data_IF_850939800050
#
_entry.id   IF_850939800050
#
_cell.length_a   1.000
_cell.length_b   1.000
_cell.length_c   1.000
_cell.angle_alpha   90.00
_cell.angle_beta   90.00
_cell.angle_gamma   90.00
#
_symmetry.space_group_name_H-M   'P 1'
#
loop_
_entity.id
_entity.type
_entity.pdbx_description
1 polymer ?
#
# COMPACT_ATOMS: atom_id res chain seq x y z
N UNK A 1 1.77 -10.09 -12.21
CA UNK A 1 1.85 -11.57 -12.73
C UNK A 1 2.44 -11.38 -14.47
N UNK A 2 2.64 -10.14 -15.00
CA UNK A 2 2.70 -10.02 -16.30
C UNK A 2 4.22 -9.52 -16.27
N UNK A 3 4.68 -8.46 -15.32
CA UNK A 3 5.64 -7.93 -15.59
C UNK A 3 6.83 -8.61 -14.85
N UNK A 4 7.32 -9.80 -13.47
CA UNK A 4 7.98 -10.82 -13.58
C UNK A 4 8.00 -11.36 -14.72
N UNK A 5 7.22 -12.19 -15.52
CA UNK A 5 7.96 -12.80 -16.75
C UNK A 5 8.11 -12.11 -17.89
N UNK A 6 7.98 -11.08 -18.27
CA UNK A 6 8.15 -9.89 -18.72
C UNK A 6 9.93 -9.34 -18.73
N UNK A 7 10.31 -9.40 -17.88
CA UNK A 7 11.69 -8.99 -16.81
C UNK A 7 12.00 -10.30 -17.13
N UNK A 8 11.89 -11.14 -16.78
CA UNK A 8 13.07 -12.82 -16.95
C UNK A 8 13.03 -12.87 -18.49
N UNK A 9 12.13 -13.10 -19.27
CA UNK A 9 12.21 -12.86 -20.94
C UNK A 9 13.36 -11.82 -21.23
N UNK A 10 13.13 -10.64 -21.13
CA UNK A 10 14.05 -9.79 -21.54
C UNK A 10 15.18 -9.17 -21.22
N UNK A 11 15.44 -9.83 -19.94
CA UNK A 11 16.92 -9.58 -19.10
C UNK A 11 17.51 -10.83 -19.13
N UNK A 12 17.42 -11.90 -20.11
CA UNK A 12 18.23 -13.51 -20.41
C UNK A 12 17.92 -14.02 -19.41
N UNK A 13 17.10 -14.34 -18.33
CA UNK A 13 16.60 -14.95 -17.54
C UNK A 13 18.03 -15.07 -16.67
N UNK A 14 18.49 -14.01 -15.88
CA UNK A 14 19.26 -13.87 -14.98
C UNK A 14 17.90 -13.33 -13.65
N UNK A 15 18.43 -13.89 -12.52
CA UNK A 15 17.45 -13.75 -11.87
C UNK A 15 17.91 -12.14 -10.79
N UNK A 16 19.22 -11.64 -10.94
CA UNK A 16 19.56 -10.77 -10.39
C UNK A 16 19.03 -9.37 -10.92
N UNK A 17 18.41 -9.41 -11.88
CA UNK A 17 17.36 -8.78 -12.39
C UNK A 17 16.18 -8.21 -11.84
N UNK A 18 15.92 -9.30 -10.84
CA UNK A 18 14.51 -9.41 -10.51
C UNK A 18 14.65 -8.33 -8.95
N UNK A 19 14.85 -7.00 -9.18
CA UNK A 19 15.09 -6.74 -8.08
C UNK A 19 13.41 -6.21 -7.48
N UNK A 20 12.86 -6.01 -5.97
CA UNK A 20 11.40 -5.39 -6.07
C UNK A 20 11.34 -4.10 -5.56
N UNK A 21 10.64 -3.56 -5.31
CA UNK A 21 10.10 -2.52 -5.14
C UNK A 21 10.37 -1.53 -6.30
N UNK A 22 10.81 -0.30 -5.86
CA UNK A 22 11.32 1.01 -6.89
C UNK A 22 12.22 0.65 -7.82
N UNK A 23 12.79 0.28 -7.63
CA UNK A 23 14.20 -0.04 -8.30
C UNK A 23 13.72 -1.14 -9.59
N UNK A 24 12.64 -1.96 -9.31
CA UNK A 24 12.26 -2.78 -10.08
C UNK A 24 11.59 -2.04 -11.17
N UNK A 25 10.63 -0.81 -10.97
CA UNK A 25 9.78 0.26 -11.63
C UNK A 25 10.89 1.00 -13.01
N UNK A 26 11.92 1.69 -11.88
CA UNK A 26 12.47 2.70 -12.28
C UNK A 26 13.83 2.58 -13.46
N UNK A 27 14.45 0.70 -13.48
CA UNK A 27 15.91 0.73 -13.04
C UNK A 27 15.44 -0.54 -14.19
N UNK A 28 14.92 -1.68 -13.77
CA UNK A 28 14.19 -2.89 -14.52
C UNK A 28 13.32 -2.12 -16.26
N UNK A 29 12.76 -1.77 -16.05
CA UNK A 29 11.32 -1.92 -16.82
C UNK A 29 12.10 -1.14 -17.75
N UNK A 30 12.41 0.05 -17.68
CA UNK A 30 12.93 0.75 -18.82
C UNK A 30 13.81 0.13 -19.71
N UNK A 31 14.80 -0.91 -19.11
CA UNK A 31 16.10 -1.78 -19.88
C UNK A 31 15.30 -2.84 -20.61
N UNK A 32 14.09 -3.52 -20.16
CA UNK A 32 13.32 -4.08 -20.37
C UNK A 32 12.51 -3.77 -21.82
N UNK A 33 12.29 -2.17 -21.46
CA UNK A 33 11.41 -1.23 -22.76
C UNK A 33 12.16 -0.99 -23.86
N UNK A 34 13.45 -1.04 -23.47
CA UNK A 34 14.73 -0.46 -24.37
C UNK A 34 15.53 -1.61 -25.35
N UNK A 35 14.70 -3.10 -24.91
CA UNK A 35 15.31 -3.93 -25.68
C UNK A 35 13.85 -4.31 -26.11
N UNK A 36 13.02 -4.04 -26.50
CA UNK A 36 11.36 -4.28 -27.38
C UNK A 36 12.05 -3.32 -29.11
N UNK A 37 11.64 -4.29 -30.02
CA UNK A 37 11.43 -3.56 -31.00
C UNK A 37 10.59 -1.87 -31.06
N UNK A 38 9.33 -1.82 -30.04
CA UNK A 38 8.74 -0.81 -29.97
C UNK A 38 8.14 -0.35 -28.46
N UNK A 39 9.74 -0.50 -27.86
CA UNK A 39 9.84 -0.54 -26.85
C UNK A 39 9.19 0.96 -25.82
N UNK A 40 9.90 2.27 -27.05
CA UNK A 40 10.13 3.47 -26.76
C UNK A 40 8.68 3.60 -26.85
N UNK A 41 7.59 3.76 -27.76
CA UNK A 41 6.09 4.53 -27.28
C UNK A 41 5.46 3.26 -26.18
N UNK A 42 6.07 1.84 -25.84
CA UNK A 42 5.30 1.37 -24.88
C UNK A 42 5.70 1.61 -23.89
N UNK A 43 6.89 2.38 -23.68
CA UNK A 43 7.57 2.65 -22.18
C UNK A 43 7.12 3.63 -21.94
N UNK A 44 6.89 4.83 -23.08
CA UNK A 44 6.12 5.97 -22.92
C UNK A 44 5.03 6.29 -22.11
N UNK A 45 3.74 5.02 -22.88
CA UNK A 45 2.57 4.91 -22.62
C UNK A 45 2.50 4.31 -20.93
N UNK A 46 3.34 3.48 -20.75
CA UNK A 46 3.54 2.71 -19.45
C UNK A 46 3.87 3.72 -18.45
N UNK A 47 4.72 5.07 -18.54
CA UNK A 47 4.63 5.06 -17.42
C UNK A 47 4.31 6.73 -17.70
N UNK A 48 3.44 7.22 -18.73
CA UNK A 48 1.89 8.43 -18.38
C UNK A 48 1.20 7.40 -17.33
N UNK A 49 0.82 6.13 -17.65
CA UNK A 49 -0.10 5.38 -17.21
C UNK A 49 -0.09 5.73 -15.78
N UNK A 50 1.27 5.00 -15.31
CA UNK A 50 1.45 5.13 -13.86
C UNK A 50 1.99 6.63 -13.31
N UNK A 51 2.00 7.68 -13.68
CA UNK A 51 1.84 8.82 -13.10
C UNK A 51 0.30 9.43 -13.17
N UNK A 52 -0.48 9.14 -14.01
CA UNK A 52 -1.85 9.10 -13.57
C UNK A 52 -2.60 8.71 -12.65
N UNK A 53 -2.09 7.03 -12.47
CA UNK A 53 -2.63 5.78 -11.24
C UNK A 53 -2.17 6.84 -10.26
N UNK A 54 -0.91 7.36 -10.00
CA UNK A 54 -0.28 7.65 -9.02
C UNK A 54 -0.73 8.92 -8.35
N UNK A 55 -0.89 9.91 -9.37
CA UNK A 55 -1.92 11.44 -9.00
C UNK A 55 -3.49 11.26 -8.64
N UNK A 56 -4.04 10.05 -8.91
CA UNK A 56 -5.25 9.73 -8.93
C UNK A 56 -5.20 9.82 -7.63
N UNK A 57 -4.60 8.03 -6.62
CA UNK A 57 -4.12 7.68 -5.25
C UNK A 57 -3.55 8.88 -4.63
N UNK A 58 -2.82 10.05 -4.91
CA UNK A 58 -2.06 10.80 -4.25
C UNK A 58 -3.70 11.54 -3.91
N UNK A 59 -4.59 12.41 -4.65
CA UNK A 59 -5.85 12.91 -4.56
C UNK A 59 -6.65 12.09 -3.42
N UNK A 60 -6.81 11.01 -3.82
CA UNK A 60 -7.86 10.07 -3.00
C UNK A 60 -7.28 10.18 -1.62
N UNK A 61 -5.80 9.75 -1.50
CA UNK A 61 -5.46 9.51 -0.21
C UNK A 61 -5.06 10.95 0.79
N UNK A 62 -5.11 12.25 -0.03
CA UNK A 62 -5.41 14.05 0.53
C UNK A 62 -6.64 14.06 1.11
N UNK A 63 -7.29 13.44 0.32
CA UNK A 63 -8.97 14.16 0.16
C UNK A 63 -9.53 13.23 1.62
N UNK A 64 -9.36 12.09 1.90
CA UNK A 64 -9.59 10.79 3.23
C UNK A 64 -9.00 11.84 4.33
N UNK A 65 -7.95 11.93 4.30
CA UNK A 65 -7.19 12.63 5.59
C UNK A 65 -7.60 14.23 5.74
N UNK A 66 -7.94 14.64 4.51
CA UNK A 66 -8.50 15.97 4.68
C UNK A 66 -10.22 16.13 5.44
N UNK A 67 -10.88 15.23 5.03
CA UNK A 67 -12.49 14.79 5.39
C UNK A 67 -11.99 14.72 7.02
N UNK A 68 -11.22 13.95 7.29
CA UNK A 68 -11.07 13.35 8.77
C UNK A 68 -10.43 14.35 9.73
N UNK A 69 -9.70 15.30 8.92
CA UNK A 69 -9.01 16.52 10.03
C UNK A 69 -10.39 18.03 10.21
N UNK A 70 -11.44 17.57 8.95
CA UNK A 70 -12.34 18.43 9.00
C UNK A 70 -13.33 18.49 10.02
N UNK A 71 -13.65 17.01 10.03
CA UNK A 71 -14.65 16.37 10.87
C UNK A 71 -14.26 16.75 12.22
N UNK A 72 -12.80 15.89 12.78
CA UNK A 72 -12.55 15.88 13.69
C UNK A 72 -12.50 17.49 14.41
N UNK A 73 -11.33 18.44 13.99
CA UNK A 73 -11.26 19.41 14.15
C UNK A 73 -12.23 20.86 14.11
N UNK A 74 -13.17 20.24 13.23
CA UNK A 74 -14.44 21.05 13.09
C UNK A 74 -14.09 22.45 12.02
N UNK A 75 -12.21 22.27 11.34
CA UNK A 75 -11.50 23.48 10.16
C UNK A 75 -12.33 23.40 9.28
N UNK A 76 -12.05 24.79 8.57
CA UNK A 76 -12.28 24.90 7.42
C UNK A 76 -11.60 24.09 6.53
N UNK A 77 -12.38 23.74 5.23
CA UNK A 77 -11.78 22.90 4.10
C UNK A 77 -10.12 23.16 3.86
N UNK A 78 -10.17 24.55 2.93
CA UNK A 78 -9.27 25.06 2.80
C UNK A 78 -7.98 25.16 3.56
N UNK A 79 -7.91 25.07 5.12
CA UNK A 79 -7.05 24.98 6.18
C UNK A 79 -7.05 23.73 5.68
N UNK A 80 -7.36 22.60 6.05
CA UNK A 80 -7.06 21.26 6.43
C UNK A 80 -6.02 20.98 5.10
N UNK A 81 -6.38 21.21 3.53
CA UNK A 81 -6.10 21.37 2.48
C UNK A 81 -4.62 21.59 2.72
N UNK A 82 -4.20 22.79 3.23
CA UNK A 82 -2.71 23.54 3.14
C UNK A 82 -2.23 22.47 4.41
N UNK A 83 -2.61 22.10 5.46
CA UNK A 83 -1.97 21.53 6.44
C UNK A 83 -1.46 19.96 5.69
N UNK A 84 -2.53 19.20 5.26
CA UNK A 84 -2.25 18.01 4.58
C UNK A 84 -1.14 18.12 3.54
N UNK A 85 -1.46 19.07 2.53
CA UNK A 85 -0.82 19.48 1.61
C UNK A 85 0.87 19.63 1.92
N UNK A 86 1.21 20.43 3.00
CA UNK A 86 2.64 20.88 3.78
C UNK A 86 2.78 19.56 3.95
N UNK A 87 2.47 18.72 4.83
CA UNK A 87 2.59 17.25 5.77
C UNK A 87 3.11 16.65 4.47
N UNK A 88 2.16 16.08 3.33
CA UNK A 88 2.93 15.32 2.59
C UNK A 88 4.02 15.84 1.75
N UNK A 89 4.20 17.35 1.71
CA UNK A 89 5.31 17.74 1.12
C UNK A 89 6.46 17.55 1.45
N UNK A 90 6.12 17.79 3.26
CA UNK A 90 7.95 17.29 4.43
C UNK A 90 8.20 16.15 4.14
N UNK A 91 7.10 14.79 4.15
CA UNK A 91 7.41 13.78 4.49
C UNK A 91 7.70 13.15 3.22
N UNK A 92 7.00 13.25 2.26
CA UNK A 92 7.04 13.20 0.52
C UNK A 92 8.87 13.82 0.05
N UNK A 93 9.10 14.77 0.46
CA UNK A 93 10.55 14.84 0.25
C UNK A 93 11.50 14.31 1.23
N UNK A 94 11.47 14.33 2.10
CA UNK A 94 12.79 13.87 3.06
C UNK A 94 12.55 11.82 2.46
N UNK A 95 11.55 11.49 2.30
CA UNK A 95 11.41 10.16 1.46
C UNK A 95 12.19 9.94 0.24
N UNK A 96 11.79 11.15 -0.66
CA UNK A 96 12.78 11.07 -2.13
C UNK A 96 13.94 11.20 -1.89
N UNK A 97 14.75 12.08 -0.85
CA UNK A 97 15.89 12.41 -0.44
C UNK A 97 16.75 11.14 -0.04
N UNK A 98 15.76 10.55 0.56
CA UNK A 98 16.15 8.98 1.00
C UNK A 98 16.62 7.73 0.02
N UNK A 99 17.01 8.09 -1.24
CA UNK A 99 17.52 7.56 -2.10
C UNK A 99 18.41 8.11 -3.32
N UNK A 100 18.74 9.26 -2.06
CA UNK A 100 19.86 10.33 -2.99
C UNK A 100 20.75 10.77 -1.37
N UNK A 101 21.18 11.68 -1.42
CA UNK A 101 21.71 12.82 -0.40
C UNK A 101 21.26 12.47 0.88
N UNK A 102 20.80 11.88 1.35
CA UNK A 102 20.14 11.43 2.37
C UNK A 102 20.15 9.92 2.97
N UNK A 103 20.94 8.91 1.75
CA UNK A 103 20.57 7.63 1.48
C UNK A 103 21.84 7.04 2.88
N UNK A 104 22.52 7.74 3.87
CA UNK A 104 23.36 7.09 4.63
C UNK A 104 22.42 7.10 5.85
N UNK A 105 21.01 8.23 5.92
CA UNK A 105 20.26 8.07 7.39
C UNK A 105 19.35 6.31 6.65
N UNK A 106 19.61 5.39 7.43
CA UNK A 106 18.56 4.34 7.36
C UNK A 106 18.39 3.92 9.12
N UNK A 107 16.94 3.75 8.63
CA UNK A 107 16.51 3.18 10.31
C UNK A 107 16.15 2.17 10.25
N UNK A 108 16.26 1.33 11.14
CA UNK A 108 16.62 0.03 11.28
C UNK A 108 17.33 -1.02 9.90
N UNK A 109 18.45 -0.17 9.46
CA UNK A 109 18.85 -0.79 8.25
C UNK A 109 18.03 -0.85 6.45
N UNK A 110 17.12 0.33 6.75
CA UNK A 110 16.22 0.39 5.57
C UNK A 110 16.45 2.30 5.11
N UNK A 111 15.95 2.00 3.73
CA UNK A 111 16.10 3.34 3.48
C UNK A 111 14.86 4.10 3.97
N UNK A 112 14.86 5.63 3.93
CA UNK A 112 13.82 6.16 4.64
C UNK A 112 12.05 5.89 3.99
N UNK A 113 12.15 5.66 2.51
CA UNK A 113 10.92 4.85 1.75
C UNK A 113 10.42 3.63 2.03
N UNK A 114 11.28 3.22 2.15
CA UNK A 114 10.99 1.56 2.84
C UNK A 114 10.42 1.30 4.36
N UNK A 115 11.33 2.48 5.28
CA UNK A 115 10.75 2.55 6.57
C UNK A 115 9.02 2.95 6.45
N UNK A 116 8.76 3.74 5.75
CA UNK A 116 7.54 4.47 6.01
C UNK A 116 6.61 3.97 5.31
N UNK A 117 6.92 2.90 4.35
CA UNK A 117 5.99 1.55 3.67
C UNK A 117 5.87 0.54 4.76
N UNK A 118 6.75 0.23 5.25
CA UNK A 118 6.98 -0.60 6.46
C UNK A 118 5.45 -0.95 7.86
N UNK A 119 6.08 0.67 7.55
CA UNK A 119 5.11 1.39 9.26
C UNK A 119 3.99 1.60 8.34
N UNK A 120 3.83 2.01 7.48
CA UNK A 120 2.03 2.06 6.86
C UNK A 120 1.43 0.46 6.46
N UNK A 121 2.30 -0.07 5.83
CA UNK A 121 1.36 -1.12 4.93
C UNK A 121 1.68 -2.57 5.84
N UNK A 122 2.61 -2.83 6.76
CA UNK A 122 3.22 -4.09 7.39
C UNK A 122 2.51 -3.79 8.80
N UNK A 123 2.62 -2.76 9.77
CA UNK A 123 2.49 -2.83 10.86
C UNK A 123 0.66 -1.68 11.13
N UNK A 124 0.65 -0.32 10.59
CA UNK A 124 -1.23 0.11 10.73
C UNK A 124 -2.21 -0.50 9.88
N UNK A 125 -1.71 -0.53 8.60
CA UNK A 125 -2.54 -1.12 8.23
C UNK A 125 -3.60 -2.81 8.52
N UNK A 126 -2.54 -3.55 9.08
CA UNK A 126 -2.92 -4.72 9.60
C UNK A 126 -4.01 -4.49 10.89
N UNK A 127 -3.06 -3.72 12.04
CA UNK A 127 -3.58 -3.02 12.91
C UNK A 127 -5.03 -2.12 13.11
N UNK A 128 -4.90 -1.12 11.98
CA UNK A 128 -6.52 -0.93 11.76
C UNK A 128 -7.55 -2.04 11.18
N UNK A 129 -7.05 -2.95 10.16
CA UNK A 129 -8.21 -3.97 9.98
C UNK A 129 -7.97 -4.78 11.13
N UNK A 130 -8.03 -5.16 11.97
CA UNK A 130 -8.20 -5.62 12.96
C UNK A 130 -8.83 -5.13 13.90
N UNK A 131 -8.49 -3.73 14.14
CA UNK A 131 -9.74 -3.16 15.48
C UNK A 131 -10.86 -2.58 14.47
N UNK A 132 -11.03 -2.62 13.46
CA UNK A 132 -12.54 -2.52 12.26
C UNK A 132 -12.70 -4.05 12.46
N UNK A 133 -12.06 -5.19 12.66
CA UNK A 133 -13.06 -6.54 12.89
C UNK A 133 -13.56 -6.55 14.54
N UNK A 134 -12.65 -5.77 15.38
CA UNK A 134 -13.37 -5.64 16.74
C UNK A 134 -14.28 -4.96 16.29
N UNK A 135 -14.31 -3.73 16.10
CA UNK A 135 -15.59 -2.94 15.83
C UNK A 135 -16.86 -3.98 15.92
N UNK A 136 -16.70 -4.38 14.28
CA UNK A 136 -17.53 -5.20 13.49
C UNK A 136 -18.40 -6.30 14.76
N UNK A 137 -17.35 -6.74 15.57
CA UNK A 137 -17.86 -8.34 16.23
C UNK A 137 -18.15 -7.55 17.57
N UNK A 138 -17.95 -6.62 18.43
CA UNK A 138 -18.51 -6.26 19.26
C UNK A 138 -19.54 -4.94 19.38
N UNK A 139 -19.71 -3.54 18.81
CA UNK A 139 -20.09 -2.86 18.69
C UNK A 139 -21.25 -2.58 17.36
N UNK A 140 -20.77 -3.24 16.35
CA UNK A 140 -21.96 -3.35 15.15
C UNK A 140 -22.66 -4.54 15.56
N UNK A 141 -22.67 -5.42 15.43
CA UNK A 141 -23.34 -6.78 15.80
C UNK A 141 -23.16 -7.65 13.78
N UNK A 142 -22.97 -8.48 13.50
CA UNK A 142 -23.17 -9.72 12.80
C UNK A 142 -24.52 -9.60 11.80
N UNK A 143 -25.27 -9.08 13.05
CA UNK A 143 -26.90 -9.03 12.57
C UNK A 143 -27.01 -8.21 11.50
N UNK A 144 -26.94 -6.82 12.06
CA UNK A 144 -27.43 -5.50 11.63
C UNK A 144 -26.50 -5.85 9.72
N UNK A 145 -24.95 -6.50 10.01
CA UNK A 145 -24.57 -6.30 8.59
C UNK A 145 -25.30 -6.89 7.27
N UNK A 146 -25.49 -8.22 7.92
CA UNK A 146 -26.40 -9.47 7.34
C UNK A 146 -27.49 -8.55 7.06
N UNK A 147 -28.82 -7.79 8.12
CA UNK A 147 -30.08 -6.94 7.31
C UNK A 147 -29.04 -6.06 6.51
N UNK A 148 -28.45 -5.56 6.41
CA UNK A 148 -27.84 -4.36 5.10
C UNK A 148 -27.72 -5.24 4.39
N UNK A 149 -26.93 -6.24 3.90
CA UNK A 149 -26.68 -6.78 2.88
C UNK A 149 -27.94 -7.55 2.32
N UNK A 150 -28.53 -8.15 3.20
CA UNK A 150 -30.09 -9.06 2.73
C UNK A 150 -30.89 -7.78 1.91
N UNK A 151 -30.80 -6.45 2.25
CA UNK A 151 -31.68 -5.62 1.47
C UNK A 151 -31.75 -5.15 -0.12
N UNK A 152 -30.06 -5.57 -0.15
CA UNK A 152 -29.41 -5.51 -1.49
C UNK A 152 -29.60 -6.74 -2.09
N UNK A 153 -29.66 -8.01 -1.83
CA UNK A 153 -29.84 -8.88 -2.49
C UNK A 153 -29.83 -10.57 -0.90
N UNK A 154 -30.00 -11.82 -1.93
CA UNK A 154 -30.59 -13.21 -0.64
C UNK A 154 -28.52 -13.56 -0.22
N UNK A 155 -28.66 -13.04 0.77
CA UNK A 155 -27.22 -13.31 1.83
C UNK A 155 -27.28 -15.07 1.52
N UNK A 156 -26.95 -15.64 0.65
CA UNK A 156 -26.91 -17.39 0.87
C UNK A 156 -25.52 -17.76 1.51
N UNK A 157 -24.44 -17.10 1.52
CA UNK A 157 -24.11 -17.59 2.51
C UNK A 157 -23.11 -17.08 3.88
N UNK A 158 -23.95 -16.60 4.72
CA UNK A 158 -24.01 -15.88 5.67
C UNK A 158 -23.52 -16.33 6.89
N UNK A 159 -23.35 -17.74 6.86
CA UNK A 159 -22.66 -18.39 7.84
C UNK A 159 -20.94 -18.67 8.06
N UNK A 160 -20.77 -18.50 6.19
CA UNK A 160 -19.37 -18.60 6.03
C UNK A 160 -18.79 -17.22 6.14
N UNK A 161 -19.30 -16.59 5.61
CA UNK A 161 -19.33 -14.59 6.04
C UNK A 161 -18.40 -14.86 7.39
N UNK A 162 -19.46 -14.72 8.03
CA UNK A 162 -19.62 -14.84 10.19
C UNK A 162 -18.21 -15.61 10.32
N UNK A 163 -18.20 -16.95 9.92
CA UNK A 163 -16.67 -17.57 10.26
C UNK A 163 -15.69 -17.11 10.25
N UNK A 164 -15.52 -16.77 8.59
CA UNK A 164 -14.28 -15.82 8.34
C UNK A 164 -14.02 -14.49 8.47
N UNK A 165 -15.13 -13.62 9.00
CA UNK A 165 -15.05 -12.02 9.47
C UNK A 165 -14.72 -12.34 11.08
N UNK A 166 -15.68 -13.72 11.72
CA UNK A 166 -15.16 -13.84 13.14
C UNK A 166 -13.78 -14.25 13.67
N UNK A 167 -13.49 -15.43 13.25
CA UNK A 167 -12.24 -15.87 13.02
C UNK A 167 -11.26 -16.12 12.31
N UNK A 168 -11.11 -16.00 11.15
CA UNK A 168 -10.31 -16.65 10.22
C UNK A 168 -9.45 -14.52 9.90
N UNK A 169 -10.11 -14.29 9.63
CA UNK A 169 -9.63 -12.71 9.08
C UNK A 169 -8.91 -11.97 10.49
N UNK A 170 -9.35 -12.15 11.40
CA UNK A 170 -8.17 -11.64 13.02
C UNK A 170 -7.37 -12.46 12.42
N UNK A 171 -7.26 -14.15 12.54
CA UNK A 171 -5.77 -14.66 12.92
C UNK A 171 -5.29 -14.59 11.68
N UNK A 172 -5.79 -14.21 10.66
CA UNK A 172 -4.78 -14.24 9.59
C UNK A 172 -3.73 -12.36 9.39
N UNK A 173 -4.47 -11.62 9.95
CA UNK A 173 -4.25 -10.38 10.29
C UNK A 173 -3.27 -10.44 11.56
N UNK A 174 -3.09 -11.50 12.44
CA UNK A 174 -2.11 -11.12 13.52
C UNK A 174 -0.91 -12.37 12.68
N UNK A 175 -1.17 -13.09 12.33
CA UNK A 175 0.18 -13.81 11.65
C UNK A 175 0.64 -13.09 10.35
N UNK A 176 0.47 -12.05 10.16
CA UNK A 176 0.59 -11.43 8.82
C UNK A 176 1.33 -9.93 9.74
N UNK A 177 1.18 -9.48 11.06
CA UNK A 177 1.70 -8.33 11.63
C UNK A 177 2.49 -9.13 12.66
N UNK A 178 2.88 -10.21 12.99
CA UNK A 178 3.73 -10.81 13.71
C UNK A 178 4.97 -11.41 12.65
N UNK A 179 4.78 -11.75 11.08
CA UNK A 179 5.40 -12.28 10.47
C UNK A 179 6.10 -10.81 9.67
N UNK A 180 5.74 -9.66 9.77
CA UNK A 180 6.17 -8.20 9.24
C UNK A 180 7.01 -8.02 10.18
N UNK A 181 7.15 -8.04 11.37
CA UNK A 181 7.68 -7.64 12.85
C UNK A 181 9.04 -8.67 12.54
N UNK A 182 8.93 -10.44 12.38
CA UNK A 182 10.01 -10.70 12.57
C UNK A 182 10.62 -10.84 11.15
N UNK A 183 10.66 -10.18 10.45
CA UNK A 183 11.36 -9.94 9.19
C UNK A 183 12.36 -8.85 9.46
N UNK A 184 11.31 -7.93 9.85
CA UNK A 184 12.14 -6.30 10.30
C UNK A 184 13.23 -6.70 11.33
N UNK A 185 13.25 -7.68 12.48
CA UNK A 185 13.75 -7.55 13.38
C UNK A 185 15.03 -9.26 13.13
N UNK A 186 14.71 -9.87 11.66
CA UNK A 186 16.01 -10.37 11.11
C UNK A 186 15.55 -12.23 11.72
N UNK A 187 14.98 -12.54 12.27
CA UNK A 187 14.44 -13.27 12.31
C UNK A 187 14.26 -14.62 11.52
N UNK A 188 13.42 -14.04 10.40
CA UNK A 188 12.95 -14.33 9.35
C UNK A 188 13.50 -13.64 7.94
N UNK A 189 14.13 -14.28 6.89
CA UNK A 189 14.44 -13.54 6.33
C UNK A 189 13.40 -14.24 4.89
N UNK A 190 12.57 -13.04 4.51
CA UNK A 190 11.72 -13.74 3.38
C UNK A 190 12.09 -13.07 1.88
#
# INVERSE_FOLDING_TARGET
>A
LMIIPAVFAFSGGNPDNLQAGPSLMFITLPKVFASMGVGRLAGILFFVLVLLAAVTSAISLLETSVSTFQDELHWSRPKCCILMAAVMLIIGTLSSMGYGVLSFIQIFGMACLDFFDFLTNSVMMPLAALATCFLIVRTVGFDKIAREIEQSSAFKRKKLYMFFMKYLAPICLIIILLSSIANVLGIISM
#
